data_IF_013519636237
#
_entry.id   IF_013519636237
#
_cell.length_a   1.000
_cell.length_b   1.000
_cell.length_c   1.000
_cell.angle_alpha   90.00
_cell.angle_beta   90.00
_cell.angle_gamma   90.00
#
_symmetry.space_group_name_H-M   'P 1'
#
loop_
_entity.id
_entity.type
_entity.pdbx_description
1 polymer ?
#
# COMPACT_ATOMS: atom_id res chain seq x y z
N UNK A 1 -2.89 -2.68 8.15
CA UNK A 1 -2.01 -2.15 7.01
C UNK A 1 -1.00 -1.62 7.54
N UNK A 2 0.15 -2.13 6.70
CA UNK A 2 1.58 -1.44 7.28
C UNK A 2 2.37 -0.99 6.06
N UNK A 3 1.93 0.32 5.66
CA UNK A 3 2.90 0.99 4.82
C UNK A 3 4.56 1.11 4.87
N UNK A 4 4.45 0.92 6.17
CA UNK A 4 6.33 1.45 6.34
C UNK A 4 6.67 -0.01 6.03
N UNK A 5 6.70 -1.22 6.20
CA UNK A 5 6.67 -2.47 5.68
C UNK A 5 7.04 -2.97 4.45
N UNK A 6 6.04 -2.29 3.71
CA UNK A 6 6.40 -2.24 2.12
C UNK A 6 6.60 -1.26 1.38
N UNK A 7 6.95 -0.65 1.94
CA UNK A 7 8.05 0.78 1.78
C UNK A 7 9.32 0.19 1.63
N UNK A 8 9.62 -0.40 3.04
CA UNK A 8 11.09 -1.20 3.51
C UNK A 8 11.66 -2.05 2.22
N UNK A 9 10.38 -3.13 2.32
CA UNK A 9 10.47 -4.06 1.72
C UNK A 9 10.51 -3.56 0.37
N UNK A 10 10.39 -3.03 -0.56
CA UNK A 10 11.12 -2.51 -1.74
C UNK A 10 12.02 -1.82 -2.22
N UNK A 11 12.45 -1.64 -1.08
CA UNK A 11 14.13 -0.73 -1.20
C UNK A 11 13.55 0.38 -1.13
N UNK A 12 12.60 1.32 -0.70
CA UNK A 12 12.58 2.47 0.02
C UNK A 12 13.02 3.14 1.07
N UNK A 13 12.85 4.40 0.98
CA UNK A 13 13.08 5.07 2.27
C UNK A 13 12.08 6.49 2.07
N UNK A 14 11.15 6.98 3.38
CA UNK A 14 10.60 8.17 3.24
C UNK A 14 11.42 9.09 2.69
N UNK A 15 12.34 9.60 2.88
CA UNK A 15 13.41 10.24 2.14
C UNK A 15 13.28 10.43 0.58
N UNK A 16 13.76 8.88 0.31
CA UNK A 16 13.32 8.81 -1.37
C UNK A 16 12.17 8.83 -1.83
N UNK A 17 11.43 8.55 -1.07
CA UNK A 17 9.64 9.03 -1.88
C UNK A 17 9.56 9.91 -1.81
N UNK A 18 10.16 11.05 -1.15
CA UNK A 18 9.73 12.81 -0.93
C UNK A 18 10.33 13.13 -2.54
N UNK A 19 11.67 12.58 -2.60
CA UNK A 19 12.84 13.39 -3.59
C UNK A 19 12.01 12.76 -4.98
N UNK A 20 11.03 11.37 -5.27
CA UNK A 20 11.11 11.18 -6.00
C UNK A 20 9.42 11.34 -6.75
N UNK A 21 8.79 11.80 -5.53
CA UNK A 21 7.32 12.08 -5.42
C UNK A 21 6.90 13.33 -6.71
N UNK A 22 7.83 14.11 -6.61
CA UNK A 22 7.21 15.43 -7.69
C UNK A 22 7.36 14.72 -8.97
N UNK A 23 8.21 13.63 -9.63
CA UNK A 23 7.97 13.06 -11.02
C UNK A 23 6.99 12.09 -10.76
N UNK A 24 6.44 11.77 -10.18
CA UNK A 24 5.05 11.00 -10.19
C UNK A 24 3.96 11.47 -9.64
N UNK A 25 3.57 12.42 -8.95
CA UNK A 25 2.55 13.42 -8.59
C UNK A 25 2.31 14.65 -9.00
N UNK A 26 3.47 15.41 -9.84
CA UNK A 26 3.39 16.42 -10.48
C UNK A 26 3.11 17.47 -9.44
N UNK A 27 3.96 17.40 -8.39
CA UNK A 27 3.86 18.52 -7.24
C UNK A 27 5.01 18.20 -5.74
N UNK A 28 6.07 18.62 -5.38
CA UNK A 28 6.52 18.56 -4.69
C UNK A 28 5.98 18.28 -3.16
N UNK A 29 6.61 17.09 -1.96
CA UNK A 29 6.08 16.82 -1.09
C UNK A 29 7.55 17.31 0.14
N UNK A 30 7.65 17.54 1.20
CA UNK A 30 8.35 17.51 2.39
C UNK A 30 8.28 16.13 2.89
N UNK A 31 9.40 15.89 3.41
CA UNK A 31 9.73 14.38 4.34
C UNK A 31 8.51 14.32 5.70
N UNK A 32 8.92 15.49 5.89
CA UNK A 32 7.80 16.06 7.04
C UNK A 32 6.32 15.46 6.81
N UNK A 33 6.22 16.30 6.05
CA UNK A 33 4.85 16.23 5.25
C UNK A 33 4.15 14.96 5.01
N UNK A 34 5.20 14.04 4.23
CA UNK A 34 5.20 12.72 3.53
C UNK A 34 5.12 11.72 5.12
N UNK A 35 5.83 12.06 6.05
CA UNK A 35 6.14 11.11 6.93
C UNK A 35 4.77 11.58 7.73
N UNK A 36 3.64 12.71 8.42
CA UNK A 36 2.95 12.86 8.79
C UNK A 36 1.47 11.98 8.48
N UNK A 37 1.37 12.40 7.09
CA UNK A 37 0.69 11.87 6.35
C UNK A 37 0.69 9.97 6.39
N UNK A 38 1.73 9.39 6.20
CA UNK A 38 1.98 7.89 6.51
C UNK A 38 1.43 7.65 8.01
N UNK A 39 1.78 8.37 8.98
CA UNK A 39 1.33 8.47 10.61
C UNK A 39 0.11 8.29 10.78
N UNK A 40 -0.60 9.06 10.13
CA UNK A 40 -1.98 9.30 10.43
C UNK A 40 -2.87 8.41 9.44
N UNK A 41 -4.20 8.80 10.06
CA UNK A 41 -5.10 8.23 8.80
C UNK A 41 -5.24 8.59 7.18
N UNK A 42 -4.45 7.92 6.36
CA UNK A 42 -3.71 8.63 5.30
C UNK A 42 -5.43 8.41 4.36
N UNK A 43 -5.83 9.51 3.96
CA UNK A 43 -6.31 9.36 2.59
C UNK A 43 -5.96 8.15 1.23
N UNK A 44 -6.80 7.77 0.75
CA UNK A 44 -7.10 6.23 0.00
C UNK A 44 -5.91 7.28 -1.74
N UNK A 45 -6.17 8.56 -1.58
CA UNK A 45 -5.70 9.57 -2.77
C UNK A 45 -3.47 9.10 -2.11
N UNK A 46 -3.68 9.88 -0.90
CA UNK A 46 -2.34 9.34 -0.53
C UNK A 46 -2.05 8.09 -0.45
N UNK A 47 -2.54 6.83 -0.76
CA UNK A 47 -1.90 5.60 -0.58
C UNK A 47 -1.38 5.40 -2.30
N UNK A 48 -2.88 5.98 -2.82
CA UNK A 48 -2.29 5.95 -4.33
C UNK A 48 -1.07 6.96 -4.64
N UNK A 49 -1.24 7.56 -4.23
CA UNK A 49 0.53 8.80 -4.93
C UNK A 49 1.54 8.03 -3.75
N UNK A 50 1.82 6.91 -2.96
CA UNK A 50 3.03 6.39 -2.20
C UNK A 50 2.80 5.13 -3.37
N UNK A 51 1.84 4.45 -3.47
CA UNK A 51 1.94 3.23 -4.43
C UNK A 51 2.83 3.52 -5.86
N UNK A 52 2.35 4.82 -6.08
CA UNK A 52 3.04 4.91 -7.73
C UNK A 52 4.15 5.72 -7.94
N UNK A 53 4.78 6.02 -6.61
CA UNK A 53 6.30 6.56 -6.67
C UNK A 53 7.01 5.09 -6.36
N UNK A 54 6.63 4.24 -5.25
CA UNK A 54 7.10 3.15 -4.99
C UNK A 54 6.78 2.21 -6.09
N UNK A 55 5.93 1.87 -7.14
CA UNK A 55 5.42 0.97 -8.47
C UNK A 55 4.59 -0.09 -7.96
N UNK A 56 3.77 0.14 -6.67
CA UNK A 56 3.16 -0.88 -6.09
C UNK A 56 1.18 -0.84 -6.57
N UNK A 57 0.92 -1.82 -5.76
CA UNK A 57 -0.94 -1.68 -5.80
C UNK A 57 -1.35 -1.11 -4.25
N UNK A 58 -2.08 -0.42 -4.04
CA UNK A 58 -2.77 0.48 -2.94
C UNK A 58 -2.68 -1.14 -1.76
N UNK A 59 -3.39 -1.91 -2.51
CA UNK A 59 -3.97 -3.64 -1.75
C UNK A 59 -2.51 -3.71 -1.27
N UNK A 60 -1.39 -3.81 -1.73
CA UNK A 60 0.01 -4.24 -0.92
C UNK A 60 0.15 -3.71 0.63
N UNK A 61 -0.80 -2.37 0.78
CA UNK A 61 -0.23 -1.95 2.35
C UNK A 61 -1.29 -2.56 3.34
N UNK A 62 -2.36 -3.51 2.14
CA UNK A 62 -2.97 -4.74 3.23
C UNK A 62 -2.74 -6.26 3.79
N UNK A 63 -1.66 -6.31 2.60
CA UNK A 63 -1.05 -7.82 2.77
C UNK A 63 -1.45 -8.86 4.01
N UNK A 64 -1.44 -7.74 4.88
CA UNK A 64 -1.19 -8.77 6.17
C UNK A 64 -2.78 -8.83 6.62
N UNK A 65 -3.73 -8.11 5.46
CA UNK A 65 -5.29 -7.92 6.70
C UNK A 65 -5.80 -8.93 5.17
N UNK A 66 -5.29 -9.08 4.56
CA UNK A 66 -5.81 -10.32 3.02
C UNK A 66 -5.69 -11.96 3.99
N UNK A 67 -6.85 -12.31 3.90
CA UNK A 67 -7.28 -13.80 4.34
C UNK A 67 -7.30 -14.26 2.69
N UNK A 68 -6.91 -15.38 2.79
CA UNK A 68 -7.31 -16.18 1.41
C UNK A 68 -8.79 -16.98 1.69
N UNK A 69 -9.76 -16.29 1.92
CA UNK A 69 -10.86 -16.77 2.65
C UNK A 69 -12.43 -15.70 1.79
N UNK A 70 -12.98 -16.43 1.45
CA UNK A 70 -14.18 -15.60 0.37
C UNK A 70 -15.50 -16.50 0.94
N UNK A 71 -16.03 -15.22 1.72
CA UNK A 71 -17.48 -15.41 2.09
C UNK A 71 -18.80 -15.09 1.01
N UNK A 72 -19.13 -16.92 1.11
CA UNK A 72 -20.41 -17.24 -0.13
C UNK A 72 -21.16 -16.12 0.60
N UNK A 73 -21.82 -15.22 -0.88
CA UNK A 73 -22.83 -14.42 -0.45
C UNK A 73 -23.88 -14.89 -0.44
N UNK A 74 -24.41 -16.08 -1.53
CA UNK A 74 -25.42 -16.66 -1.25
C UNK A 74 -25.75 -17.77 0.19
N UNK A 75 -24.63 -17.80 0.97
CA UNK A 75 -24.95 -18.83 1.79
C UNK A 75 -24.07 -18.66 3.06
N UNK A 76 -22.99 -17.38 2.98
CA UNK A 76 -22.31 -17.48 4.39
C UNK A 76 -21.09 -18.35 4.60
N UNK A 77 -21.09 -19.20 3.79
CA UNK A 77 -20.13 -19.88 4.02
C UNK A 77 -18.45 -19.52 3.20
N UNK A 78 -18.07 -19.79 4.41
CA UNK A 78 -15.91 -19.47 4.51
C UNK A 78 -15.66 -20.30 2.96
N UNK A 79 -15.10 -19.94 2.05
CA UNK A 79 -14.47 -20.38 0.99
C UNK A 79 -12.86 -20.22 0.92
N UNK A 80 -12.02 -21.06 1.21
CA UNK A 80 -10.24 -20.63 1.51
C UNK A 80 -9.58 -21.42 -0.33
N UNK A 81 -8.74 -20.31 -0.59
CA UNK A 81 -8.48 -20.02 -2.22
C UNK A 81 -7.00 -21.03 -1.89
N UNK A 82 -6.66 -21.39 -2.19
CA UNK A 82 -5.01 -22.26 -2.07
C UNK A 82 -4.61 -22.57 -3.27
N UNK A 83 -3.36 -21.99 -3.70
CA UNK A 83 -2.57 -21.84 -5.33
C UNK A 83 -2.61 -23.51 -5.67
N UNK A 84 -2.65 -24.20 -6.54
CA UNK A 84 -2.32 -25.96 -6.88
C UNK A 84 -0.80 -25.18 -8.44
N UNK A 85 0.12 -25.89 -7.35
CA UNK A 85 1.44 -26.21 -8.79
C UNK A 85 1.17 -27.11 -9.18
N UNK A 86 1.10 -26.63 -10.81
CA UNK A 86 1.68 -27.53 -11.87
C UNK A 86 2.96 -27.64 -11.92
#
# INVERSE_FOLDING_TARGET
>A
MDIKTVIKARGYTIERIANEWESKNGKPITKGALSQSINKNPTVETLQRIANVIGCNVGDFFADELENIIICPNCGTKLKITKEDD
#
